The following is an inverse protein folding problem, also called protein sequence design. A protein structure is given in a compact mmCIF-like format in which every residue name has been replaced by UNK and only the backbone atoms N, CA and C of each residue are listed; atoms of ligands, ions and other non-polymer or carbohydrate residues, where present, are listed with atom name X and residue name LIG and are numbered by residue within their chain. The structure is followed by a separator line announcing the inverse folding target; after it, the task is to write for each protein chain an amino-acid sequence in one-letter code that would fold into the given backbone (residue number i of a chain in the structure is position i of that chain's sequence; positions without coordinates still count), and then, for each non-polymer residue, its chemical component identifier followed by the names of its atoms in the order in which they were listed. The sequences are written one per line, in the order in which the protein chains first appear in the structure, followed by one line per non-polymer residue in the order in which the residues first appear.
data_IF_955213833366
#
_entry.id   IF_955213833366
#
_cell.length_a   1.000
_cell.length_b   1.000
_cell.length_c   1.000
_cell.angle_alpha   90.00
_cell.angle_beta   90.00
_cell.angle_gamma   90.00
#
_symmetry.space_group_name_H-M   'P 1'
#
loop_
_entity.id
_entity.type
_entity.pdbx_description
1 polymer ?
#
# COMPACT_ATOMS: atom_id res chain seq x y z
N UNK A 1 17.19 -0.93 -4.18
CA UNK A 1 15.54 -1.07 -4.09
C UNK A 1 14.92 -1.79 -2.67
N UNK A 2 15.99 -2.34 -1.81
CA UNK A 2 15.25 -2.44 -0.46
C UNK A 2 14.79 -1.51 0.37
N UNK A 3 15.71 -0.17 0.11
CA UNK A 3 14.95 1.09 0.69
C UNK A 3 13.87 1.47 -0.07
N UNK A 4 13.89 1.23 -1.32
CA UNK A 4 12.42 2.07 -1.77
C UNK A 4 11.37 1.18 -1.20
N UNK A 5 10.80 0.19 -1.72
CA UNK A 5 10.30 -0.63 -0.72
C UNK A 5 9.79 -0.62 0.63
N UNK A 6 11.08 -0.72 1.59
CA UNK A 6 10.78 -0.12 2.54
C UNK A 6 9.91 1.35 2.65
N UNK A 7 10.36 2.47 2.06
CA UNK A 7 9.97 3.72 2.43
C UNK A 7 8.39 3.26 1.85
N UNK A 8 7.51 2.95 0.86
CA UNK A 8 6.27 2.77 0.61
C UNK A 8 5.48 1.56 1.90
N UNK A 9 6.09 0.85 2.61
CA UNK A 9 5.68 -0.11 3.66
C UNK A 9 5.39 1.05 4.63
N UNK A 10 6.40 1.80 5.34
CA UNK A 10 6.44 2.92 6.35
C UNK A 10 5.46 3.32 6.08
N UNK A 11 5.29 4.43 5.10
CA UNK A 11 3.86 4.84 4.63
C UNK A 11 2.94 4.33 5.01
N UNK A 12 2.65 2.90 4.35
CA UNK A 12 1.64 2.08 4.19
C UNK A 12 0.93 1.99 5.71
N UNK A 13 1.95 1.69 6.69
CA UNK A 13 1.20 1.03 8.41
C UNK A 13 2.48 1.70 9.40
N UNK A 14 1.61 2.16 10.34
CA UNK A 14 2.45 2.59 11.46
C UNK A 14 2.78 1.20 12.65
N UNK A 15 2.07 0.07 12.07
CA UNK A 15 2.05 -1.09 12.92
C UNK A 15 3.37 -1.99 12.67
N UNK A 16 4.34 -1.89 13.55
CA UNK A 16 5.42 -2.66 13.08
C UNK A 16 5.59 -4.08 12.95
N UNK A 17 4.37 -4.57 13.36
CA UNK A 17 4.03 -6.04 13.32
C UNK A 17 3.94 -6.48 11.87
N UNK A 18 2.72 -5.42 11.55
CA UNK A 18 2.24 -5.83 9.94
C UNK A 18 3.16 -5.91 9.08
N UNK A 19 4.48 -4.93 8.67
CA UNK A 19 5.07 -4.49 8.07
C UNK A 19 5.70 -5.86 7.32
N UNK A 20 6.03 -6.98 7.77
CA UNK A 20 6.70 -8.25 7.43
C UNK A 20 5.18 -8.78 5.98
N UNK A 21 3.80 -8.57 6.66
CA UNK A 21 2.94 -8.96 5.40
C UNK A 21 2.73 -7.87 4.27
N UNK A 22 3.00 -7.15 4.62
CA UNK A 22 2.66 -5.73 3.61
C UNK A 22 4.07 -6.25 2.61
N UNK A 23 4.84 -5.97 3.07
CA UNK A 23 6.26 -6.72 2.29
C UNK A 23 5.84 -7.85 1.51
N UNK A 24 5.53 -8.85 2.08
CA UNK A 24 5.21 -10.24 1.50
C UNK A 24 4.27 -10.15 0.15
N UNK A 25 3.38 -9.30 0.89
CA UNK A 25 2.07 -8.99 -1.02
C UNK A 25 3.05 -7.87 -1.55
N UNK A 26 3.49 -6.93 -1.26
CA UNK A 26 4.11 -6.37 -2.60
C UNK A 26 5.00 -6.96 -3.21
N UNK A 27 5.97 -7.80 -2.73
CA UNK A 27 6.91 -8.75 -3.33
C UNK A 27 5.53 -9.67 -4.04
N UNK A 28 4.92 -10.41 -4.07
CA UNK A 28 4.07 -11.07 -4.60
C UNK A 28 3.71 -10.58 -5.56
N UNK A 29 3.51 -9.21 -5.43
CA UNK A 29 3.06 -8.73 -6.80
C UNK A 29 4.30 -8.40 -8.03
N UNK A 30 5.09 -7.90 -7.32
CA UNK A 30 6.65 -7.73 -8.37
C UNK A 30 6.84 -9.15 -9.07
N UNK A 31 6.74 -10.24 -8.44
CA UNK A 31 6.89 -11.77 -8.81
C UNK A 31 5.84 -11.96 -9.67
N UNK A 32 4.55 -11.53 -9.78
CA UNK A 32 4.04 -11.99 -11.10
C UNK A 32 3.46 -10.52 -12.14
N UNK A 33 4.08 -9.94 -11.73
CA UNK A 33 4.31 -8.34 -13.29
C UNK A 33 2.94 -7.67 -12.73
N UNK A 34 2.40 -7.29 -11.29
CA UNK A 34 1.43 -7.12 -11.49
C UNK A 34 1.27 -5.59 -10.68
N UNK A 35 1.50 -4.24 -10.64
CA UNK A 35 1.35 -3.01 -10.58
C UNK A 35 1.24 -3.03 -8.65
N UNK A 36 1.85 -2.40 -8.59
CA UNK A 36 2.19 -2.36 -7.04
C UNK A 36 0.77 -1.45 -6.26
N UNK A 37 0.47 -0.76 -7.09
CA UNK A 37 -0.92 0.13 -6.51
C UNK A 37 -0.74 0.75 -5.58
N UNK A 38 0.54 1.09 -4.54
CA UNK A 38 0.74 1.53 -3.70
C UNK A 38 0.23 2.97 -3.21
N UNK A 39 -0.95 3.37 -2.38
CA UNK A 39 -1.28 4.88 -2.38
C UNK A 39 -0.51 5.37 -1.80
N UNK A 40 0.37 5.43 -0.76
CA UNK A 40 1.71 6.11 -0.78
C UNK A 40 2.56 7.19 -1.80
N UNK A 41 2.46 6.13 -2.69
CA UNK A 41 3.30 6.82 -4.12
C UNK A 41 2.01 7.66 -5.21
N UNK A 42 1.29 7.98 -4.99
CA UNK A 42 0.30 8.58 -5.19
C UNK A 42 0.42 10.04 -4.60
N UNK A 43 0.20 9.80 -3.10
CA UNK A 43 0.74 10.86 -2.24
C UNK A 43 1.64 11.45 -2.32
N UNK A 44 2.44 10.76 -2.81
CA UNK A 44 4.72 11.49 -2.61
C UNK A 44 4.24 12.16 -3.91
N UNK A 45 3.56 11.72 -5.15
CA UNK A 45 3.75 12.10 -6.51
C UNK A 45 3.07 13.42 -6.56
N UNK A 46 1.59 13.82 -5.68
CA UNK A 46 0.71 14.84 -5.46
C UNK A 46 1.36 15.85 -4.60
N UNK A 47 3.03 15.32 -3.40
CA UNK A 47 3.21 15.92 -2.35
C UNK A 47 2.24 16.28 -1.56
N UNK A 48 1.45 15.16 -1.71
CA UNK A 48 0.28 15.71 -0.34
C UNK A 48 0.08 14.50 0.54
N UNK A 49 0.51 14.45 2.00
CA UNK A 49 1.09 12.98 2.74
C UNK A 49 -0.53 12.71 3.83
N UNK A 50 -1.36 14.15 3.18
CA UNK A 50 -2.25 14.52 4.34
C UNK A 50 -3.94 14.15 4.28
N UNK A 51 -3.62 13.78 2.75
CA UNK A 51 -4.43 13.10 1.75
C UNK A 51 -5.26 11.88 2.44
N UNK A 52 -6.59 11.37 3.16
CA UNK A 52 -7.14 10.48 3.61
C UNK A 52 -7.75 9.84 2.70
N UNK A 53 -8.38 9.97 1.72
CA UNK A 53 -8.49 9.47 1.07
C UNK A 53 -8.34 9.53 -0.35
N UNK A 54 -7.90 8.59 -1.64
CA UNK A 54 -7.54 8.80 -2.84
C UNK A 54 -8.87 8.59 -3.68
N UNK A 55 -9.63 9.52 -4.09
CA UNK A 55 -10.45 8.95 -5.52
C UNK A 55 -9.75 8.83 -7.00
N UNK A 56 -10.76 7.75 -7.43
CA UNK A 56 -9.80 7.03 -9.04
C UNK A 56 -9.51 7.93 -9.89
N UNK A 57 -9.74 9.21 -10.13
CA UNK A 57 -9.13 10.40 -10.97
C UNK A 57 -7.63 10.53 -10.33
N UNK A 58 -7.49 10.33 -9.25
CA UNK A 58 -5.76 10.58 -8.83
C UNK A 58 -5.09 9.08 -8.99
N UNK A 59 -6.05 8.22 -9.72
CA UNK A 59 -5.08 7.20 -9.92
C UNK A 59 -4.37 6.98 -10.99
N UNK A 60 -4.99 7.81 -12.01
CA UNK A 60 -4.07 8.56 -13.74
C UNK A 60 -3.41 9.67 -13.81
N UNK A 61 -2.62 10.27 -12.83
CA UNK A 61 -1.47 11.13 -12.51
C UNK A 61 -0.78 10.72 -13.70
N UNK A 62 0.01 11.32 -13.59
CA UNK A 62 1.00 11.18 -14.93
C UNK A 62 2.56 11.79 -13.84
N UNK A 63 3.03 10.64 -13.82
CA UNK A 63 4.23 10.68 -12.32
C UNK A 63 4.94 9.16 -12.64
N UNK A 64 6.41 9.21 -12.95
CA UNK A 64 6.77 8.04 -12.56
C UNK A 64 6.86 7.47 -10.87
N UNK A 65 6.49 7.35 -10.35
CA UNK A 65 6.06 7.03 -8.93
C UNK A 65 4.79 6.32 -8.61
N UNK A 66 3.88 7.13 -9.53
CA UNK A 66 2.39 6.26 -10.16
C UNK A 66 2.83 4.91 -10.17
N UNK A 67 2.14 4.12 -8.71
CA UNK A 67 2.61 2.58 -9.20
C UNK A 67 0.72 2.32 -9.69
N UNK A 68 -0.12 2.96 -9.63
CA UNK A 68 -1.10 2.45 -10.11
C UNK A 68 -0.71 2.50 -12.34
N UNK A 69 -0.10 3.12 -12.58
CA UNK A 69 0.23 3.31 -13.72
C UNK A 69 1.91 1.92 -14.33
N UNK A 70 2.55 1.90 -13.51
CA UNK A 70 3.83 1.54 -13.72
C UNK A 70 4.45 0.67 -12.94
N UNK A 71 4.47 -0.38 -13.91
CA UNK A 71 4.61 -1.87 -13.23
C UNK A 71 6.38 -1.63 -12.32
N UNK A 72 6.53 -2.51 -11.35
CA UNK A 72 7.81 -2.28 -10.29
C UNK A 72 7.79 -1.58 -9.46
N UNK A 73 9.21 -1.16 -8.84
CA UNK A 73 8.89 -0.33 -7.86
C UNK A 73 9.32 1.34 -8.61
N UNK A 74 8.91 2.20 -7.90
CA UNK A 74 9.31 3.41 -8.22
C UNK A 74 10.72 3.68 -8.21
N UNK A 75 11.21 4.99 -9.43
CA UNK A 75 12.50 5.53 -9.07
C UNK A 75 13.46 5.42 -8.16
N UNK A 76 12.93 5.71 -7.21
CA UNK A 76 13.77 5.44 -5.69
C UNK A 76 12.81 6.16 -4.44
N UNK A 77 13.24 6.11 -3.02
CA UNK A 77 12.42 6.07 -1.98
C UNK A 77 11.71 7.20 -1.95
N UNK A 78 10.57 6.93 -1.35
CA UNK A 78 9.49 7.85 -0.89
C UNK A 78 9.69 8.96 0.35
N UNK A 79 10.48 8.29 1.34
CA UNK A 79 10.94 8.27 2.41
C UNK A 79 12.29 7.84 2.66
N UNK A 80 13.03 8.73 3.94
CA UNK A 80 13.84 7.66 4.67
C UNK A 80 13.40 6.64 5.52
N UNK A 81 14.40 5.77 5.28
CA UNK A 81 13.84 4.42 5.23
C UNK A 81 14.12 3.87 7.56
N UNK A 82 13.18 3.41 7.74
CA UNK A 82 13.17 2.97 9.48
C UNK A 82 13.85 1.96 9.17
N UNK A 83 14.40 1.76 10.80
CA UNK A 83 14.62 0.24 10.30
C UNK A 83 13.92 -0.68 10.58
N UNK A 84 12.83 -0.91 11.55
CA UNK A 84 11.71 -1.70 11.34
C UNK A 84 10.91 -1.92 10.20
N UNK A 85 11.22 -1.02 8.61
CA UNK A 85 10.56 -1.01 7.94
C UNK A 85 12.00 -2.32 6.45
N UNK A 86 13.48 -1.66 7.49
CA UNK A 86 14.08 -2.65 6.41
C UNK A 86 14.06 -4.07 7.11
N UNK A 87 13.89 -4.40 7.98
CA UNK A 87 13.84 -5.79 9.14
C UNK A 87 12.74 -6.31 7.87
N UNK A 88 11.55 -5.57 7.94
CA UNK A 88 10.39 -5.93 7.29
C UNK A 88 10.91 -6.52 6.17
N UNK A 89 11.39 -5.77 5.29
CA UNK A 89 11.68 -6.30 3.89
C UNK A 89 12.74 -7.69 3.60
N UNK A 90 13.68 -7.32 4.43
CA UNK A 90 14.71 -8.63 4.95
C UNK A 90 14.13 -9.63 5.14
N UNK A 91 12.78 -9.89 5.87
CA UNK A 91 12.50 -11.36 6.52
C UNK A 91 11.22 -10.83 6.19
N UNK A 92 10.38 -10.37 5.25
CA UNK A 92 9.21 -10.77 4.62
C UNK A 92 8.16 -12.08 5.08
N UNK A 93 7.43 -12.17 5.65
CA UNK A 93 6.19 -13.26 5.57
C UNK A 93 5.68 -13.75 3.92
N UNK A 94 6.42 -14.78 4.32
CA UNK A 94 6.25 -15.52 3.06
C UNK A 94 4.08 -16.33 2.86
N UNK A 95 3.71 -15.32 1.93
CA UNK A 95 2.30 -16.13 1.91
C UNK A 95 1.76 -15.77 0.31
N UNK A 96 0.40 -16.12 -0.29
CA UNK A 96 -0.11 -15.82 -1.13
C UNK A 96 -0.64 -14.71 -1.34
N UNK A 97 -1.06 -13.77 -0.88
CA UNK A 97 -1.89 -12.43 -0.51
C UNK A 97 -1.07 -11.88 -1.83
N UNK A 98 -2.13 -10.92 -2.08
CA UNK A 98 -2.04 -10.29 -3.66
C UNK A 98 -2.40 -8.27 -3.18
N UNK A 99 -3.61 -8.53 -2.44
CA UNK A 99 -4.34 -7.76 -2.41
C UNK A 99 -4.06 -6.88 -0.52
N UNK A 100 -4.52 -5.35 -0.69
CA UNK A 100 -4.62 -5.53 1.27
C UNK A 100 -5.43 -4.23 1.06
N UNK A 101 -6.28 -4.03 1.79
CA UNK A 101 -6.80 -2.54 2.16
C UNK A 101 -7.07 -2.24 3.67
N UNK A 102 -7.22 -0.94 4.42
CA UNK A 102 -7.09 -0.61 5.62
C UNK A 102 -8.30 -1.66 5.70
N UNK A 103 -8.00 -1.28 7.56
CA UNK A 103 -9.43 -2.45 8.10
C UNK A 103 -10.65 -1.00 8.58
N UNK A 104 -12.03 -1.63 8.25
CA UNK A 104 -13.26 -0.70 8.48
C UNK A 104 -13.03 -0.20 10.29
N UNK A 105 -12.22 -0.49 11.06
CA UNK A 105 -12.08 -0.57 12.25
C UNK A 105 -11.48 1.02 12.76
N UNK A 106 -10.70 1.14 11.77
CA UNK A 106 -9.69 2.48 11.56
C UNK A 106 -8.07 1.96 12.53
N UNK A 107 -7.91 0.78 13.06
CA UNK A 107 -6.94 0.35 13.80
C UNK A 107 -5.63 0.45 13.35
N UNK A 108 -5.81 1.14 12.24
CA UNK A 108 -4.27 1.48 11.56
C UNK A 108 -3.94 -0.03 11.06
N UNK A 109 -4.17 -1.22 10.70
CA UNK A 109 -4.09 -2.48 10.11
C UNK A 109 -4.96 -2.56 9.24
N UNK A 110 -4.27 -3.53 8.24
CA UNK A 110 -5.00 -3.93 6.83
C UNK A 110 -5.69 -5.62 6.88
N UNK A 111 -6.81 -5.68 6.13
CA UNK A 111 -7.33 -6.49 5.57
C UNK A 111 -6.43 -7.41 4.23
N UNK A 112 -6.43 -8.50 4.15
CA UNK A 112 -5.52 -8.95 3.34
C UNK A 112 -6.57 -9.73 2.42
N UNK A 113 -6.05 -10.18 1.32
CA UNK A 113 -6.61 -11.24 0.03
C UNK A 113 -5.71 -11.48 -0.78
N UNK A 114 -6.50 -12.94 -1.30
CA UNK A 114 -5.81 -13.87 -2.31
C UNK A 114 -6.24 -13.88 -4.02
N UNK A 115 -7.65 -13.34 -4.00
CA UNK A 115 -8.50 -12.91 -5.02
C UNK A 115 -9.08 -11.13 -4.85
N UNK A 116 -9.34 -11.08 -6.15
CA UNK A 116 -9.44 -9.81 -6.59
C UNK A 116 -11.09 -9.80 -5.54
N UNK A 117 -12.43 -10.43 -5.96
CA UNK A 117 -13.08 -10.61 -5.19
C UNK A 117 -13.40 -10.72 -3.86
N UNK A 118 -12.31 -11.06 -2.74
CA UNK A 118 -11.82 -11.27 -1.44
C UNK A 118 -11.65 -9.47 -1.30
N UNK A 119 -10.69 -8.78 -1.55
CA UNK A 119 -10.58 -7.77 -1.54
C UNK A 119 -11.41 -6.56 -2.09
N UNK A 120 -12.64 -6.88 -3.20
CA UNK A 120 -13.77 -5.97 -3.68
C UNK A 120 -14.66 -6.32 -1.76
N UNK A 121 -14.98 -7.14 -1.57
CA UNK A 121 -15.42 -7.50 -0.12
C UNK A 121 -14.76 -6.08 1.00
N UNK A 122 -13.30 -6.56 1.19
CA UNK A 122 -13.21 -6.16 2.32
C UNK A 122 -12.89 -4.27 1.89
N UNK A 123 -12.56 -3.82 0.61
CA UNK A 123 -12.92 -2.65 0.32
C UNK A 123 -14.06 -1.96 0.24
N UNK A 124 -15.29 -2.83 0.06
CA UNK A 124 -16.55 -2.40 0.09
C UNK A 124 -16.76 -1.90 1.87
N UNK A 125 -16.66 -2.74 2.75
CA UNK A 125 -16.65 -2.72 4.16
C UNK A 125 -15.34 -0.83 4.37
N UNK A 126 -14.41 -0.84 4.44
CA UNK A 126 -13.71 0.21 4.10
C UNK A 126 -14.44 1.48 4.17
N UNK A 127 -14.79 1.54 2.52
CA UNK A 127 -15.59 2.43 1.61
C UNK A 127 -16.99 3.02 2.67
N UNK A 128 -17.39 2.30 3.49
CA UNK A 128 -18.49 2.00 4.04
C UNK A 128 -18.73 2.52 5.35
N UNK A 129 -17.36 2.27 6.02
CA UNK A 129 -17.18 3.08 7.06
C UNK A 129 -16.39 4.25 7.36
N UNK A 130 -15.87 4.59 6.17
CA UNK A 130 -15.12 6.15 5.38
C UNK A 130 -16.42 7.05 5.38
N UNK A 131 -17.79 6.70 4.32
CA UNK A 131 -18.76 7.24 4.55
C UNK A 131 -19.30 7.67 5.59
N UNK A 132 -19.66 6.61 6.88
CA UNK A 132 -20.38 6.64 7.65
C UNK A 132 -19.56 7.71 8.44
N UNK A 133 -18.37 7.89 8.77
CA UNK A 133 -17.79 8.66 9.11
C UNK A 133 -17.28 10.05 8.76
N UNK A 134 -18.26 10.75 7.50
CA UNK A 134 -18.06 11.63 6.42
C UNK A 134 -16.66 11.88 6.19
N UNK A 135 -15.89 10.97 6.12
CA UNK A 135 -14.46 11.28 5.57
C UNK A 135 -14.80 11.53 4.25
N UNK A 136 -13.77 12.39 3.33
CA UNK A 136 -14.37 12.62 1.91
C UNK A 136 -13.14 12.88 1.49
#
# INVERSE_FOLDING_TARGET
EVATMESIIDEETANNGEKPMIAGMYYNRLKTNMPLQADPTIKFALKDFALKRIYNKLLYINSPYNTYRNEGLPPGPIKIASIAGIDAVLNHVQHDYLYMCAKEDFSGTHNFARTYQEHLQNAARYTKALNERGIK
#
